data_IF_208253129280
#
_entry.id   IF_208253129280
#
_cell.length_a   1.000
_cell.length_b   1.000
_cell.length_c   1.000
_cell.angle_alpha   90.00
_cell.angle_beta   90.00
_cell.angle_gamma   90.00
#
_symmetry.space_group_name_H-M   'P 1'
#
loop_
_entity.id
_entity.type
_entity.pdbx_description
1 polymer ?
#
# COMPACT_ATOMS: atom_id res chain seq x y z
N UNK A 1 -17.78 -51.31 -27.76
CA UNK A 1 -19.13 -50.77 -28.44
C UNK A 1 -19.65 -49.25 -28.44
N UNK A 2 -18.87 -48.15 -29.21
CA UNK A 2 -20.09 -47.64 -30.87
C UNK A 2 -21.21 -47.32 -29.82
N UNK A 3 -21.49 -45.84 -30.27
CA UNK A 3 -21.24 -45.18 -31.27
C UNK A 3 -22.25 -43.93 -31.25
N UNK A 4 -21.22 -42.58 -31.12
CA UNK A 4 -21.45 -41.70 -31.97
C UNK A 4 -23.27 -40.73 -31.58
N UNK A 5 -23.27 -39.73 -31.70
CA UNK A 5 -22.93 -38.37 -32.66
C UNK A 5 -22.86 -36.93 -32.24
N UNK A 6 -22.06 -35.68 -33.16
CA UNK A 6 -21.89 -34.69 -33.43
C UNK A 6 -23.39 -33.76 -33.30
N UNK A 7 -22.96 -32.71 -32.88
CA UNK A 7 -23.09 -31.04 -33.34
C UNK A 7 -22.41 -30.03 -32.99
N UNK A 8 -21.68 -28.99 -33.41
CA UNK A 8 -21.68 -28.47 -34.54
C UNK A 8 -22.75 -27.33 -35.11
N UNK A 9 -22.14 -26.05 -35.45
CA UNK A 9 -22.60 -24.45 -35.58
C UNK A 9 -22.87 -23.64 -34.37
N UNK A 10 -22.35 -22.31 -34.30
CA UNK A 10 -21.83 -21.62 -35.29
C UNK A 10 -20.83 -20.27 -34.72
N UNK A 11 -19.93 -20.10 -36.02
CA UNK A 11 -19.28 -19.12 -36.47
C UNK A 11 -20.19 -17.99 -36.47
N UNK A 12 -19.40 -16.44 -35.75
CA UNK A 12 -19.67 -15.18 -35.85
C UNK A 12 -18.52 -14.54 -36.03
N UNK A 13 -18.03 -14.36 -37.04
CA UNK A 13 -16.72 -13.83 -37.92
C UNK A 13 -17.64 -11.85 -37.81
N UNK A 14 -17.37 -10.99 -36.92
CA UNK A 14 -17.58 -9.31 -36.83
C UNK A 14 -16.00 -9.14 -37.05
N UNK A 15 -15.73 -8.93 -38.36
CA UNK A 15 -14.85 -8.04 -39.07
C UNK A 15 -15.64 -6.36 -38.91
N UNK A 16 -14.63 -5.51 -37.60
CA UNK A 16 -15.28 -4.43 -38.01
C UNK A 16 -13.60 -3.68 -38.24
N UNK A 17 -13.54 -3.17 -39.16
CA UNK A 17 -12.57 -2.17 -39.86
C UNK A 17 -12.72 -0.51 -39.13
N UNK A 18 -10.98 -0.16 -38.55
CA UNK A 18 -10.64 0.80 -39.04
C UNK A 18 -11.02 2.55 -37.93
N UNK A 19 -10.33 2.40 -37.03
CA UNK A 19 -9.91 3.94 -36.91
C UNK A 19 -8.21 3.78 -36.19
N UNK A 20 -7.40 4.24 -37.10
CA UNK A 20 -5.86 4.73 -37.48
C UNK A 20 -6.03 6.05 -36.87
N UNK A 21 -5.73 6.30 -35.60
CA UNK A 21 -5.53 7.07 -34.72
C UNK A 21 -4.10 7.23 -34.70
N UNK A 22 -3.36 7.89 -35.14
CA UNK A 22 -1.77 8.08 -35.25
C UNK A 22 -1.93 9.03 -34.00
N UNK A 23 -1.87 8.15 -32.92
CA UNK A 23 -0.99 8.31 -31.91
C UNK A 23 0.54 8.41 -32.01
N UNK A 24 0.92 9.73 -32.00
CA UNK A 24 2.30 9.73 -32.14
C UNK A 24 2.94 8.31 -30.75
N UNK A 25 3.86 7.48 -31.12
CA UNK A 25 4.44 6.69 -30.16
C UNK A 25 4.87 7.74 -29.42
N UNK A 26 4.15 7.77 -28.19
CA UNK A 26 5.04 8.42 -26.55
C UNK A 26 6.76 7.93 -26.43
N UNK A 27 7.50 8.61 -27.37
CA UNK A 27 8.71 8.14 -26.46
C UNK A 27 8.90 7.53 -25.75
N UNK A 28 9.05 6.17 -25.04
CA UNK A 28 9.32 5.78 -23.86
C UNK A 28 10.17 6.21 -23.20
N UNK A 29 9.32 7.26 -22.67
CA UNK A 29 9.81 8.32 -21.29
C UNK A 29 10.84 7.02 -20.63
N UNK A 30 12.74 6.97 -21.05
CA UNK A 30 13.44 6.37 -20.18
C UNK A 30 12.73 5.93 -18.75
N UNK A 31 12.16 4.55 -18.97
CA UNK A 31 11.42 4.72 -17.46
C UNK A 31 11.93 3.70 -16.46
N UNK A 32 13.28 4.27 -16.03
CA UNK A 32 14.49 3.79 -15.37
C UNK A 32 14.66 5.37 -14.13
N UNK A 33 14.04 6.43 -14.60
CA UNK A 33 13.76 7.96 -13.79
C UNK A 33 13.13 7.45 -12.14
N UNK A 34 12.32 6.18 -13.09
CA UNK A 34 11.16 6.20 -11.82
C UNK A 34 12.15 5.50 -10.26
N UNK A 35 12.28 6.52 -9.47
CA UNK A 35 12.26 6.41 -8.00
C UNK A 35 12.05 4.84 -7.37
N UNK A 36 13.15 4.05 -7.29
CA UNK A 36 11.97 2.40 -7.33
C UNK A 36 12.26 3.42 -5.15
N UNK A 37 11.22 3.22 -4.75
CA UNK A 37 10.65 3.30 -3.26
C UNK A 37 10.48 2.39 -2.59
N UNK A 38 11.91 1.85 -1.77
CA UNK A 38 12.02 0.97 -0.80
C UNK A 38 11.08 1.52 0.72
N UNK A 39 10.23 1.23 1.37
CA UNK A 39 9.71 0.36 3.02
C UNK A 39 10.60 0.49 3.87
N UNK A 40 11.41 1.92 4.54
CA UNK A 40 11.54 1.74 5.73
C UNK A 40 10.31 2.31 6.72
N UNK A 41 10.03 1.23 7.19
CA UNK A 41 9.26 1.59 8.46
C UNK A 41 10.13 1.86 9.76
N UNK A 42 9.89 3.44 10.01
CA UNK A 42 10.91 3.45 11.34
C UNK A 42 9.81 3.31 12.44
N UNK A 43 10.17 2.31 13.01
CA UNK A 43 9.14 2.14 14.67
C UNK A 43 8.67 3.36 15.14
N UNK A 44 9.43 4.60 14.74
CA UNK A 44 8.46 5.72 15.34
C UNK A 44 7.17 6.05 14.68
N UNK A 45 7.09 5.72 12.91
CA UNK A 45 5.81 5.77 12.32
C UNK A 45 4.63 4.70 12.81
N UNK A 46 4.82 4.07 13.18
CA UNK A 46 4.25 2.58 13.86
C UNK A 46 3.58 2.90 14.68
N UNK A 47 4.12 3.89 15.80
CA UNK A 47 3.61 4.33 16.62
C UNK A 47 3.29 5.70 17.03
N UNK A 48 2.75 6.52 15.82
CA UNK A 48 2.42 7.77 15.79
C UNK A 48 0.92 7.31 15.69
N UNK A 49 0.26 7.83 16.91
CA UNK A 49 -1.12 7.71 17.05
C UNK A 49 -1.62 9.13 16.99
N UNK A 50 -0.64 10.25 17.00
CA UNK A 50 -1.21 11.92 16.98
C UNK A 50 -2.45 11.93 15.82
N UNK A 51 -2.85 11.10 15.04
CA UNK A 51 -4.04 11.06 14.29
C UNK A 51 -5.28 10.52 15.59
N UNK A 52 -5.34 10.11 16.20
CA UNK A 52 -6.10 9.39 17.07
C UNK A 52 -6.41 10.39 17.89
N UNK A 53 -7.95 10.73 17.70
CA UNK A 53 -8.63 11.88 18.41
C UNK A 53 -8.73 11.82 19.59
N UNK A 54 -8.62 12.95 20.49
CA UNK A 54 -8.59 12.97 22.06
C UNK A 54 -10.10 13.25 22.38
N UNK A 55 -10.88 12.47 23.74
CA UNK A 55 -12.05 13.01 24.32
C UNK A 55 -12.47 13.90 24.30
N UNK A 56 -11.20 15.38 24.47
CA UNK A 56 -11.82 16.49 24.34
C UNK A 56 -11.94 16.84 23.23
N UNK A 57 -11.58 16.16 22.14
CA UNK A 57 -11.79 16.90 20.41
C UNK A 57 -13.34 16.19 20.11
N UNK A 58 -13.18 15.06 20.63
CA UNK A 58 -14.36 14.17 20.10
C UNK A 58 -15.80 15.02 20.34
N UNK A 59 -15.49 15.36 21.93
CA UNK A 59 -16.92 16.61 22.58
C UNK A 59 -16.80 17.75 21.66
N UNK A 60 -15.58 18.16 21.86
CA UNK A 60 -15.15 19.78 21.08
C UNK A 60 -15.97 19.96 19.66
N UNK A 61 -15.93 18.07 18.69
CA UNK A 61 -16.88 17.84 17.30
C UNK A 61 -15.59 18.35 16.43
N UNK A 62 -14.14 18.26 16.67
CA UNK A 62 -13.45 18.90 16.32
C UNK A 62 -12.10 17.32 15.43
N UNK A 63 -12.32 16.17 16.15
CA UNK A 63 -12.02 14.93 16.20
C UNK A 63 -11.73 14.18 14.77
N UNK A 64 -13.17 14.92 13.54
CA UNK A 64 -13.05 13.64 12.52
C UNK A 64 -13.25 15.33 11.33
N UNK A 65 -12.57 16.79 11.73
CA UNK A 65 -12.74 17.02 11.09
C UNK A 65 -11.43 16.56 9.74
N UNK A 66 -12.00 16.49 8.40
CA UNK A 66 -10.94 16.30 7.46
C UNK A 66 -9.44 17.06 8.04
N UNK A 67 -8.21 16.69 8.04
CA UNK A 67 -7.31 17.18 8.31
C UNK A 67 -7.03 18.71 7.02
N UNK A 68 -7.36 19.86 7.20
CA UNK A 68 -6.99 20.88 5.94
C UNK A 68 -5.27 21.07 5.72
N UNK A 69 -4.86 20.71 4.74
CA UNK A 69 -3.88 21.12 3.89
C UNK A 69 -2.72 20.48 4.58
N UNK A 70 -2.52 18.98 5.25
CA UNK A 70 -1.54 18.01 4.72
C UNK A 70 -1.69 17.26 3.77
N UNK A 71 -1.12 16.98 2.92
CA UNK A 71 -0.81 15.95 1.74
C UNK A 71 -1.02 14.55 2.21
N UNK A 72 -1.36 13.66 1.74
CA UNK A 72 -0.98 12.50 2.08
C UNK A 72 -0.44 12.13 2.83
N UNK A 73 -0.43 12.16 4.09
CA UNK A 73 0.45 11.87 5.22
C UNK A 73 1.19 9.97 5.04
N UNK A 74 2.16 10.09 4.28
CA UNK A 74 2.47 8.59 3.64
C UNK A 74 3.24 7.99 5.18
N UNK A 75 2.19 7.11 6.41
CA UNK A 75 2.65 6.65 7.02
C UNK A 75 3.99 5.51 6.53
N UNK A 76 5.37 5.37 6.95
CA UNK A 76 6.28 5.03 6.18
C UNK A 76 6.65 6.08 5.38
N UNK A 77 7.18 7.40 5.69
CA UNK A 77 7.83 8.02 4.54
C UNK A 77 8.81 7.26 3.76
N UNK A 78 8.55 7.06 2.60
CA UNK A 78 9.34 6.55 1.72
C UNK A 78 10.85 7.13 1.59
N UNK A 79 12.10 6.20 2.21
CA UNK A 79 13.14 6.63 1.40
C UNK A 79 13.34 6.16 0.15
N UNK A 80 13.61 7.47 -0.71
CA UNK A 80 14.30 6.80 -2.26
C UNK A 80 15.69 6.36 -1.53
N UNK A 81 15.35 4.80 -1.81
CA UNK A 81 16.79 4.35 -1.87
C UNK A 81 17.05 4.33 -3.76
N UNK A 82 17.40 5.13 -4.23
CA UNK A 82 17.66 5.07 -5.39
C UNK A 82 18.33 3.52 -5.96
N UNK A 83 17.34 2.38 -6.25
CA UNK A 83 18.01 1.31 -6.82
C UNK A 83 18.71 1.39 -8.15
N UNK A 84 18.01 2.29 -9.00
CA UNK A 84 18.89 3.04 -10.05
C UNK A 84 20.46 2.88 -10.07
N UNK A 85 21.25 3.53 -9.18
CA UNK A 85 22.11 3.61 -8.18
C UNK A 85 23.06 2.09 -8.26
N UNK A 86 22.19 1.06 -7.30
CA UNK A 86 22.26 -0.31 -7.28
C UNK A 86 22.58 -1.09 -9.09
N UNK A 87 21.44 -0.76 -9.06
CA UNK A 87 21.45 -1.61 -11.04
C UNK A 87 22.01 -1.11 -11.73
N UNK A 88 23.07 0.62 -11.88
CA UNK A 88 23.53 1.16 -12.71
C UNK A 88 25.48 0.42 -12.65
N UNK A 89 25.29 -0.20 -11.19
CA UNK A 89 26.82 -1.11 -10.76
C UNK A 89 26.89 -2.38 -11.19
N UNK A 90 25.80 -3.00 -11.33
CA UNK A 90 25.72 -4.30 -11.87
C UNK A 90 26.02 -4.41 -13.45
N UNK A 91 26.26 -3.66 -14.27
CA UNK A 91 26.79 -3.61 -15.77
C UNK A 91 25.78 -4.62 -16.59
N UNK A 92 24.63 -4.63 -16.27
CA UNK A 92 23.67 -5.80 -16.62
C UNK A 92 23.36 -5.89 -18.53
N UNK A 93 23.37 -7.12 -18.53
CA UNK A 93 22.71 -7.06 -19.91
C UNK A 93 21.40 -6.80 -20.22
N UNK A 94 20.94 -6.15 -21.69
CA UNK A 94 19.69 -5.81 -21.78
C UNK A 94 18.47 -6.71 -21.54
N UNK A 95 18.23 -8.10 -21.53
CA UNK A 95 17.59 -8.89 -21.19
C UNK A 95 17.77 -9.10 -19.35
N UNK A 96 18.44 -8.66 -18.84
CA UNK A 96 18.60 -8.82 -17.08
C UNK A 96 18.08 -7.42 -16.77
N UNK A 97 17.88 -6.45 -17.64
CA UNK A 97 17.45 -5.37 -17.51
C UNK A 97 16.00 -5.26 -17.68
N UNK A 98 15.65 -5.84 -18.39
CA UNK A 98 14.29 -6.24 -18.60
C UNK A 98 13.42 -7.21 -17.79
N UNK A 99 14.16 -8.01 -17.67
CA UNK A 99 13.67 -9.33 -16.15
C UNK A 99 13.50 -8.62 -15.04
N UNK A 100 14.76 -6.96 -14.47
CA UNK A 100 14.81 -6.82 -13.34
C UNK A 100 13.56 -5.45 -13.13
N UNK A 101 13.11 -5.20 -14.54
CA UNK A 101 12.30 -4.36 -14.49
C UNK A 101 10.73 -4.99 -14.30
N UNK A 102 10.59 -6.26 -14.75
CA UNK A 102 9.37 -7.53 -14.50
C UNK A 102 9.13 -7.37 -13.09
N UNK A 103 10.59 -7.62 -12.02
CA UNK A 103 10.29 -8.19 -11.00
C UNK A 103 10.21 -6.06 -9.90
N UNK A 104 10.41 -5.31 -10.34
CA UNK A 104 9.95 -4.43 -9.91
C UNK A 104 8.47 -4.24 -10.05
N UNK A 105 7.97 -4.50 -11.44
CA UNK A 105 6.54 -3.87 -11.75
C UNK A 105 5.86 -5.00 -10.76
N UNK A 106 6.14 -6.30 -10.90
CA UNK A 106 5.80 -7.09 -9.28
C UNK A 106 5.64 -6.89 -8.32
N UNK A 107 6.56 -6.15 -7.58
CA UNK A 107 6.69 -5.66 -6.12
C UNK A 107 5.83 -4.26 -6.14
N UNK A 108 5.57 -3.92 -7.20
CA UNK A 108 4.83 -2.82 -7.18
C UNK A 108 3.17 -2.87 -7.02
N UNK A 109 2.78 -3.78 -7.61
CA UNK A 109 1.63 -4.54 -7.37
C UNK A 109 1.39 -5.38 -6.19
N UNK A 110 2.46 -5.83 -5.78
CA UNK A 110 2.16 -6.57 -4.17
C UNK A 110 1.94 -5.41 -3.39
N UNK A 111 2.73 -4.69 -2.77
CA UNK A 111 2.78 -3.55 -2.48
C UNK A 111 1.51 -2.84 -2.26
N UNK A 112 1.41 -2.17 -3.54
CA UNK A 112 -0.27 -1.59 -4.03
C UNK A 112 -1.44 -2.38 -3.07
N UNK A 113 -1.55 -3.72 -3.60
CA UNK A 113 -2.42 -4.38 -3.36
C UNK A 113 -2.23 -4.24 -1.82
N UNK A 114 -1.44 -4.97 -0.98
CA UNK A 114 -1.79 -4.55 0.61
C UNK A 114 -1.82 -3.39 1.17
N UNK A 115 -1.28 -2.13 0.65
CA UNK A 115 -1.96 -0.71 1.53
C UNK A 115 -2.99 -1.03 0.66
N UNK A 116 -3.82 -1.29 -0.48
CA UNK A 116 -5.24 -0.81 -0.31
C UNK A 116 -6.18 -1.69 0.71
N UNK A 117 -5.56 -2.97 0.92
CA UNK A 117 -6.04 -3.58 1.88
C UNK A 117 -5.96 -2.89 3.37
N UNK A 118 -5.29 -2.45 3.35
CA UNK A 118 -4.72 -1.88 5.13
C UNK A 118 -5.38 -0.73 5.01
N UNK A 119 -5.58 -0.25 3.76
CA UNK A 119 -6.73 1.28 4.06
C UNK A 119 -8.12 1.21 3.72
N UNK A 120 -8.35 -0.12 3.27
CA UNK A 120 -10.03 -0.40 3.48
C UNK A 120 -9.97 -0.69 4.87
N UNK A 121 -9.34 -1.86 5.47
CA UNK A 121 -9.35 -2.15 6.92
C UNK A 121 -9.24 -0.92 8.21
N UNK A 122 -8.32 -0.70 7.67
CA UNK A 122 -8.22 1.10 8.50
C UNK A 122 -9.50 2.01 8.28
N UNK A 123 -10.08 1.90 7.88
CA UNK A 123 -11.53 3.02 7.17
C UNK A 123 -12.58 2.37 7.97
N UNK A 124 -12.81 1.04 7.88
CA UNK A 124 -13.77 0.03 8.48
C UNK A 124 -13.68 0.73 9.86
N UNK A 125 -12.19 0.31 10.34
CA UNK A 125 -12.40 0.46 12.24
C UNK A 125 -12.27 1.78 12.63
N UNK A 126 -12.19 2.73 11.54
CA UNK A 126 -12.15 4.23 11.91
C UNK A 126 -14.07 4.66 11.94
N UNK A 127 -14.49 4.53 10.59
CA UNK A 127 -16.26 4.28 10.70
C UNK A 127 -16.95 3.71 12.09
N UNK A 128 -16.63 2.31 12.44
CA UNK A 128 -16.96 1.97 13.20
C UNK A 128 -16.88 2.07 14.44
N UNK A 129 -15.30 2.86 15.18
CA UNK A 129 -14.97 4.33 16.33
C UNK A 129 -16.34 5.17 16.28
N UNK A 130 -16.27 6.05 14.95
CA UNK A 130 -17.37 6.85 14.85
C UNK A 130 -18.47 6.89 15.13
N UNK A 131 -19.11 5.36 14.67
CA UNK A 131 -20.83 5.09 15.08
C UNK A 131 -20.62 4.57 16.38
N UNK A 132 -20.04 4.16 17.13
CA UNK A 132 -19.68 4.15 18.59
C UNK A 132 -19.41 5.38 19.38
N UNK A 133 -18.98 6.12 18.97
CA UNK A 133 -19.40 7.49 19.57
C UNK A 133 -20.19 8.20 19.69
N UNK A 134 -21.08 7.82 18.54
CA UNK A 134 -21.84 8.88 18.39
C UNK A 134 -23.30 8.95 19.37
N UNK A 135 -23.50 7.96 19.90
CA UNK A 135 -24.53 7.99 20.94
C UNK A 135 -24.14 8.84 22.48
N UNK A 136 -23.23 8.67 22.41
CA UNK A 136 -21.71 9.16 23.51
C UNK A 136 -22.12 10.60 23.05
N UNK A 137 -21.48 11.08 22.23
CA UNK A 137 -21.74 12.70 22.06
C UNK A 137 -23.12 13.51 22.06
N UNK A 138 -24.20 12.47 21.31
CA UNK A 138 -25.50 12.66 21.31
C UNK A 138 -25.97 13.06 23.31
N UNK A 139 -25.54 12.28 23.85
CA UNK A 139 -26.01 12.11 25.41
C UNK A 139 -25.29 13.11 25.89
N UNK A 140 -24.07 13.83 26.10
CA UNK A 140 -23.17 14.42 26.09
C UNK A 140 -24.06 16.29 25.80
N UNK A 141 -24.65 16.12 24.62
CA UNK A 141 -24.57 17.46 23.90
C UNK A 141 -26.14 17.49 24.42
N UNK A 142 -27.16 16.42 24.67
CA UNK A 142 -28.26 16.44 25.35
C UNK A 142 -28.26 17.23 26.80
N UNK A 143 -26.94 17.11 27.79
CA UNK A 143 -26.60 17.19 29.00
C UNK A 143 -27.67 15.68 29.69
N UNK A 144 -27.99 14.63 29.18
CA UNK A 144 -28.09 13.56 29.62
C UNK A 144 -27.09 13.15 30.84
N UNK A 145 -25.25 13.28 29.89
CA UNK A 145 -24.69 12.83 30.60
C UNK A 145 -23.25 13.84 30.85
N UNK A 146 -22.61 13.79 32.12
CA UNK A 146 -21.81 14.86 31.99
C UNK A 146 -20.47 14.59 31.44
N UNK A 147 -19.37 15.99 31.55
CA UNK A 147 -18.22 15.86 30.36
C UNK A 147 -17.44 14.35 30.94
N UNK A 148 -17.11 14.12 32.06
CA UNK A 148 -16.68 13.46 32.87
C UNK A 148 -16.96 12.10 32.69
N UNK A 149 -18.07 11.65 32.69
CA UNK A 149 -18.70 9.97 31.93
C UNK A 149 -18.93 10.52 30.67
N UNK A 150 -18.93 11.34 29.77
CA UNK A 150 -18.77 11.25 28.37
C UNK A 150 -17.47 10.90 27.52
N UNK A 151 -16.09 11.00 28.87
CA UNK A 151 -14.94 10.86 28.44
C UNK A 151 -14.77 9.43 28.97
N UNK A 152 -15.23 9.08 30.18
CA UNK A 152 -14.86 7.39 30.66
C UNK A 152 -15.25 6.53 29.71
N UNK A 153 -16.77 6.96 28.79
CA UNK A 153 -17.43 5.87 27.70
C UNK A 153 -16.11 6.28 26.82
N UNK A 154 -15.72 7.70 26.11
CA UNK A 154 -14.36 7.52 24.81
C UNK A 154 -13.61 6.87 24.65
N UNK A 155 -13.04 7.14 26.09
CA UNK A 155 -11.41 6.59 26.68
C UNK A 155 -11.16 5.27 25.91
N UNK A 156 -12.05 4.26 26.36
CA UNK A 156 -11.74 2.66 25.92
C UNK A 156 -12.02 2.54 24.52
N UNK A 157 -12.91 2.98 23.82
CA UNK A 157 -13.28 3.51 22.30
C UNK A 157 -11.76 3.68 21.84
N UNK A 158 -11.34 4.92 21.62
CA UNK A 158 -10.14 5.08 21.31
C UNK A 158 -8.59 4.41 21.78
N UNK A 159 -8.73 3.72 23.10
CA UNK A 159 -7.67 2.66 23.32
C UNK A 159 -7.74 1.43 22.49
N UNK A 160 -9.14 0.97 21.83
CA UNK A 160 -9.26 -0.44 21.43
C UNK A 160 -8.89 0.00 20.20
N UNK A 161 -9.19 1.54 19.23
CA UNK A 161 -9.00 1.64 18.10
C UNK A 161 -7.10 1.73 17.90
N UNK A 162 -6.96 2.25 18.73
CA UNK A 162 -5.33 2.64 18.83
C UNK A 162 -4.71 1.08 18.49
N UNK A 163 -5.24 0.07 19.76
CA UNK A 163 -4.27 -1.24 19.15
C UNK A 163 -5.02 -1.86 18.02
N UNK A 164 -5.96 -1.82 17.31
CA UNK A 164 -6.25 -1.98 16.46
C UNK A 164 -5.74 -1.64 14.99
N UNK A 165 -5.25 -0.48 14.91
CA UNK A 165 -4.25 0.30 14.12
C UNK A 165 -3.42 -0.24 14.63
N UNK A 166 -2.15 -0.55 15.39
CA UNK A 166 -1.05 -1.00 15.95
C UNK A 166 -1.05 -2.01 14.99
N UNK A 167 -2.03 -3.23 15.26
CA UNK A 167 -2.14 -4.68 14.81
C UNK A 167 -2.32 -4.50 13.52
N UNK A 168 -2.98 -3.80 12.75
CA UNK A 168 -3.48 -3.28 11.08
C UNK A 168 -2.18 -3.05 10.57
N UNK A 169 -1.04 -2.42 11.16
CA UNK A 169 0.51 -1.28 10.88
C UNK A 169 1.63 -2.92 11.31
N UNK A 170 0.95 -3.47 12.34
CA UNK A 170 2.37 -4.52 11.80
C UNK A 170 2.21 -5.90 11.11
N UNK A 171 0.57 -5.93 10.62
CA UNK A 171 0.63 -6.74 9.24
C UNK A 171 0.63 -6.14 8.05
N UNK A 172 0.38 -4.60 7.92
CA UNK A 172 0.96 -4.27 6.47
C UNK A 172 2.55 -4.26 6.53
N UNK A 173 3.44 -4.17 7.74
CA UNK A 173 4.82 -4.25 7.75
C UNK A 173 4.92 -5.55 7.02
N UNK A 174 4.73 -6.17 8.02
CA UNK A 174 5.43 -7.72 7.25
C UNK A 174 4.91 -8.28 6.09
N UNK A 175 3.66 -7.74 5.18
CA UNK A 175 3.25 -8.04 4.04
C UNK A 175 4.23 -7.24 3.05
N UNK A 176 4.95 -6.10 3.61
CA UNK A 176 5.78 -5.60 2.62
C UNK A 176 7.33 -6.31 2.83
N UNK A 177 7.75 -6.71 3.90
CA UNK A 177 8.91 -7.06 3.89
C UNK A 177 8.60 -8.52 2.73
N UNK A 178 7.57 -9.69 2.92
CA UNK A 178 7.37 -10.57 1.90
C UNK A 178 7.38 -10.05 0.60
N UNK A 179 6.72 -8.94 0.24
CA UNK A 179 6.47 -8.57 -1.17
C UNK A 179 8.63 -7.77 -1.63
N UNK A 180 9.46 -7.53 -0.18
CA UNK A 180 10.17 -7.00 -0.31
C UNK A 180 11.86 -8.22 -0.78
N UNK A 181 11.11 -9.31 -0.16
CA UNK A 181 11.97 -10.57 0.17
C UNK A 181 11.73 -11.27 -1.29
N UNK A 182 10.39 -11.31 -1.80
CA UNK A 182 10.03 -11.61 -3.14
C UNK A 182 10.61 -11.05 -4.47
N UNK A 183 10.75 -9.65 -4.38
CA UNK A 183 12.19 -8.83 -5.41
C UNK A 183 13.07 -8.86 -5.30
N UNK A 184 14.06 -9.26 -3.89
CA UNK A 184 15.06 -9.67 -3.80
C UNK A 184 15.62 -10.81 -4.53
N UNK A 185 14.23 -12.19 -4.21
CA UNK A 185 14.98 -13.14 -4.56
C UNK A 185 14.98 -13.06 -5.93
N UNK A 186 13.75 -12.90 -6.72
CA UNK A 186 13.30 -12.67 -7.99
C UNK A 186 14.72 -12.00 -9.17
N UNK A 187 14.86 -10.53 -8.48
CA UNK A 187 16.11 -9.93 -8.58
C UNK A 187 17.38 -10.92 -8.64
N UNK A 188 17.63 -11.64 -7.88
CA UNK A 188 18.88 -12.15 -7.95
C UNK A 188 18.79 -13.60 -8.51
N UNK A 189 17.98 -14.16 -9.18
CA UNK A 189 17.85 -15.28 -9.95
C UNK A 189 18.12 -14.69 -11.59
N UNK A 190 18.06 -13.36 -11.57
CA UNK A 190 18.93 -12.95 -13.11
C UNK A 190 20.15 -12.59 -12.75
N UNK A 191 20.50 -12.49 -11.74
CA UNK A 191 21.96 -11.80 -11.89
C UNK A 191 23.25 -13.04 -11.94
N UNK A 192 24.12 -13.02 -12.62
CA UNK A 192 25.14 -13.20 -12.53
C UNK A 192 26.10 -13.79 -10.92
N UNK A 193 26.17 -14.80 -10.49
CA UNK A 193 27.19 -15.27 -9.27
C UNK A 193 27.68 -13.75 -9.29
N UNK A 194 28.98 -13.08 -9.79
CA UNK A 194 29.97 -12.06 -9.27
C UNK A 194 28.79 -10.91 -9.34
N UNK A 195 27.45 -10.54 -10.16
CA UNK A 195 26.80 -9.28 -10.08
C UNK A 195 25.70 -9.92 -8.71
N UNK A 196 25.49 -10.83 -8.28
CA UNK A 196 24.97 -11.38 -6.54
C UNK A 196 25.68 -10.58 -6.29
N UNK A 197 26.52 -11.43 -5.90
CA UNK A 197 27.52 -10.96 -5.02
C UNK A 197 27.29 -9.14 -4.36
N UNK A 198 27.84 -7.94 -5.47
CA UNK A 198 27.66 -6.64 -5.62
C UNK A 198 26.03 -6.37 -4.81
N UNK A 199 25.20 -7.28 -5.45
CA UNK A 199 23.50 -6.87 -4.85
C UNK A 199 23.85 -7.09 -3.50
N UNK A 200 24.20 -8.23 -3.27
CA UNK A 200 23.71 -8.56 -1.52
C UNK A 200 24.45 -7.80 -0.74
N UNK A 201 25.92 -7.01 -1.12
CA UNK A 201 27.14 -6.16 -0.56
C UNK A 201 25.77 -4.71 -0.56
N UNK A 202 25.15 -4.11 -1.75
CA UNK A 202 24.40 -2.88 -1.79
C UNK A 202 23.25 -3.01 -0.98
N UNK A 203 22.98 -4.02 -0.51
CA UNK A 203 21.08 -4.04 -0.57
C UNK A 203 21.43 -4.70 1.32
N UNK A 204 22.34 -5.59 1.56
CA UNK A 204 22.71 -5.60 3.20
C UNK A 204 23.24 -4.21 4.18
N UNK A 205 23.79 -3.72 3.74
CA UNK A 205 24.01 -1.88 4.35
C UNK A 205 22.79 -0.97 4.48
N UNK A 206 21.77 -1.74 5.01
CA UNK A 206 20.60 -1.07 4.97
C UNK A 206 19.41 -1.61 5.92
#
# INVERSE_FOLDING_TARGET
MKTRILALAALCLTLTAGIVGCSDPAEPSDATDDLYMVYSADEADLTDFSEVPTPDAVLAGTAFSKPEAGGPREFGRLIPRAWHHIVKKLDLTDEQKEAIKHCFQAYRECAQADRETYRAARTARFMALKEAIAPIKAAYDSGSITKEEAKAHIEPLLADYREDVKALNEILRNQLIECLAALRECVGSNLTPEQLAIWMELTSEG
#
